data_IF_994457816267
#
_entry.id   IF_994457816267
#
_cell.length_a   1.000
_cell.length_b   1.000
_cell.length_c   1.000
_cell.angle_alpha   90.00
_cell.angle_beta   90.00
_cell.angle_gamma   90.00
#
_symmetry.space_group_name_H-M   'P 1'
#
loop_
_entity.id
_entity.type
_entity.pdbx_description
1 polymer ?
#
# COMPACT_ATOMS: atom_id res chain seq x y z
N UNK A 1 39.87 25.07 -31.38
CA UNK A 1 40.34 23.95 -30.47
C UNK A 1 38.55 24.08 -29.12
N UNK A 2 38.06 22.76 -29.66
CA UNK A 2 36.77 23.25 -27.99
C UNK A 2 37.41 23.05 -26.27
N UNK A 3 37.17 24.09 -25.42
CA UNK A 3 37.42 23.74 -24.31
C UNK A 3 36.78 23.11 -23.22
N UNK A 4 38.07 22.00 -23.04
CA UNK A 4 37.98 20.58 -21.91
C UNK A 4 37.97 21.30 -20.64
N UNK A 5 36.80 20.23 -20.10
CA UNK A 5 36.35 20.45 -18.84
C UNK A 5 36.69 19.85 -17.92
N UNK A 6 37.44 20.45 -16.67
CA UNK A 6 37.46 19.87 -15.19
C UNK A 6 36.23 19.32 -14.05
N UNK A 7 36.58 18.72 -13.42
CA UNK A 7 35.73 18.30 -12.40
C UNK A 7 35.97 19.39 -11.20
N UNK A 8 34.74 19.89 -10.74
CA UNK A 8 34.68 20.98 -9.18
C UNK A 8 34.72 19.91 -8.33
N UNK A 9 34.34 18.73 -8.33
CA UNK A 9 34.25 17.68 -6.85
C UNK A 9 34.90 16.90 -7.01
N UNK A 10 35.42 16.41 -6.03
CA UNK A 10 36.43 15.26 -5.57
C UNK A 10 36.31 13.97 -6.39
N UNK A 11 34.25 13.80 -6.49
CA UNK A 11 33.98 12.55 -7.16
C UNK A 11 34.41 12.39 -8.32
N UNK A 12 35.30 11.87 -9.33
CA UNK A 12 35.32 11.97 -10.72
C UNK A 12 34.53 10.85 -11.43
N UNK A 13 33.86 9.62 -10.41
CA UNK A 13 33.20 8.32 -11.37
C UNK A 13 31.29 9.12 -11.74
N UNK A 14 31.21 8.82 -13.05
CA UNK A 14 29.81 8.72 -13.56
C UNK A 14 28.61 8.48 -13.06
N UNK A 15 28.31 8.62 -11.34
CA UNK A 15 27.35 8.10 -10.81
C UNK A 15 26.34 8.46 -10.55
N UNK A 16 24.54 8.24 -10.95
CA UNK A 16 23.26 8.54 -10.44
C UNK A 16 23.44 10.09 -10.10
N UNK A 17 23.94 10.79 -9.15
CA UNK A 17 23.86 11.09 -8.55
C UNK A 17 24.96 12.49 -8.83
N UNK A 18 25.84 12.56 -9.39
CA UNK A 18 27.10 13.04 -9.88
C UNK A 18 26.99 13.50 -11.66
N UNK A 19 26.11 13.63 -11.77
CA UNK A 19 25.70 13.90 -13.59
C UNK A 19 26.33 15.59 -13.46
N UNK A 20 26.71 16.20 -14.56
CA UNK A 20 26.73 17.32 -14.78
C UNK A 20 26.30 17.89 -15.97
N UNK A 21 26.33 19.17 -16.18
CA UNK A 21 25.68 19.92 -17.26
C UNK A 21 26.27 21.01 -17.72
N UNK A 22 26.92 20.94 -18.82
CA UNK A 22 28.11 22.27 -19.34
C UNK A 22 27.33 23.56 -19.40
N UNK A 23 27.98 24.44 -18.46
CA UNK A 23 26.87 25.83 -18.49
C UNK A 23 28.03 26.88 -19.31
N UNK A 24 27.86 28.02 -20.21
CA UNK A 24 28.62 29.07 -20.56
C UNK A 24 28.56 30.44 -19.32
N UNK A 25 30.20 30.73 -18.53
CA UNK A 25 29.74 31.53 -17.43
C UNK A 25 29.32 32.89 -18.22
N UNK A 26 29.14 33.57 -17.44
CA UNK A 26 29.27 35.39 -17.78
C UNK A 26 30.43 36.12 -18.11
N UNK A 27 31.23 35.18 -17.44
CA UNK A 27 33.05 35.20 -17.83
C UNK A 27 33.65 34.09 -19.08
N UNK A 28 32.93 33.96 -19.95
CA UNK A 28 33.02 33.15 -20.80
C UNK A 28 33.31 31.87 -21.06
N UNK A 29 33.73 31.83 -20.03
CA UNK A 29 34.16 30.45 -19.74
C UNK A 29 33.53 29.10 -19.81
N UNK A 30 33.38 27.69 -20.40
CA UNK A 30 32.81 26.73 -20.42
C UNK A 30 32.91 25.85 -18.72
N UNK A 31 32.50 25.95 -18.36
CA UNK A 31 32.31 25.09 -16.97
C UNK A 31 30.87 23.93 -16.50
N UNK A 32 31.50 22.91 -15.81
CA UNK A 32 30.39 22.07 -14.83
C UNK A 32 29.88 22.45 -13.65
N UNK A 33 28.53 22.12 -13.74
CA UNK A 33 27.29 22.60 -12.89
C UNK A 33 27.03 21.26 -12.69
N UNK A 34 26.93 20.92 -11.32
CA UNK A 34 26.75 19.28 -10.71
C UNK A 34 24.66 19.61 -10.44
N UNK A 35 24.16 18.58 -11.43
CA UNK A 35 23.05 18.30 -11.53
C UNK A 35 22.47 17.20 -10.52
N UNK A 36 21.28 18.16 -9.80
CA UNK A 36 20.87 17.25 -9.04
C UNK A 36 19.76 15.88 -9.60
N UNK A 37 19.50 14.91 -9.12
CA UNK A 37 18.75 14.01 -9.68
C UNK A 37 17.42 14.54 -9.89
N UNK A 38 16.51 13.98 -11.08
CA UNK A 38 15.36 14.11 -11.32
C UNK A 38 14.40 13.87 -10.38
N UNK A 39 13.46 15.02 -10.06
CA UNK A 39 12.13 14.91 -8.78
C UNK A 39 11.10 13.82 -9.72
N UNK A 40 10.61 12.73 -9.26
CA UNK A 40 9.79 11.83 -9.74
C UNK A 40 8.35 12.96 -8.97
N UNK A 41 6.64 12.68 -10.17
CA UNK A 41 5.71 13.03 -9.53
C UNK A 41 5.26 12.13 -8.51
N UNK A 42 4.66 12.42 -7.40
CA UNK A 42 4.04 12.14 -6.72
C UNK A 42 2.78 11.01 -7.29
N UNK A 43 2.36 9.75 -6.86
CA UNK A 43 1.45 8.87 -7.34
C UNK A 43 0.51 8.55 -6.29
N UNK A 44 -0.78 8.26 -6.86
CA UNK A 44 -1.70 7.60 -6.34
C UNK A 44 -1.19 6.38 -5.41
N UNK A 45 -1.72 6.23 -4.52
CA UNK A 45 -1.63 5.11 -3.41
C UNK A 45 -2.10 3.39 -4.68
N UNK A 46 -3.33 3.76 -5.08
CA UNK A 46 -3.97 2.49 -5.20
C UNK A 46 -3.73 2.17 -7.12
N UNK A 47 -4.15 3.39 -7.75
CA UNK A 47 -3.89 3.45 -9.11
C UNK A 47 -2.91 3.61 -9.85
N UNK A 48 -1.54 4.17 -8.99
CA UNK A 48 -0.47 4.67 -9.34
C UNK A 48 -0.09 5.64 -10.23
N UNK A 49 -1.17 5.86 -10.74
CA UNK A 49 -1.36 7.75 -11.39
C UNK A 49 -0.74 8.80 -11.14
N UNK A 50 -0.04 9.53 -12.26
CA UNK A 50 0.65 11.06 -10.98
C UNK A 50 -0.43 11.93 -10.76
N UNK A 51 -0.27 12.17 -9.45
CA UNK A 51 -1.38 13.37 -8.66
C UNK A 51 -0.92 14.83 -9.65
N UNK A 52 -2.29 15.16 -9.87
CA UNK A 52 -2.24 16.19 -10.41
C UNK A 52 -2.17 17.32 -9.45
N UNK A 53 -1.38 18.56 -9.63
CA UNK A 53 -1.90 19.56 -8.78
C UNK A 53 -0.39 19.72 -7.50
N UNK A 54 0.09 18.32 -7.53
CA UNK A 54 1.09 18.57 -6.50
C UNK A 54 2.53 18.45 -7.53
N UNK A 55 3.42 19.58 -6.90
CA UNK A 55 4.60 20.02 -7.42
C UNK A 55 5.53 18.95 -6.75
N UNK A 56 6.58 18.17 -7.85
CA UNK A 56 7.56 17.64 -7.59
C UNK A 56 8.59 17.68 -7.11
N UNK A 57 8.69 17.52 -5.66
CA UNK A 57 10.24 17.90 -4.95
C UNK A 57 10.77 16.60 -4.42
N UNK A 58 12.35 16.96 -4.19
CA UNK A 58 12.76 15.75 -3.64
C UNK A 58 12.48 15.99 -1.56
N UNK A 59 12.91 14.88 -1.20
CA UNK A 59 11.97 14.81 0.23
C UNK A 59 13.03 15.59 1.47
N UNK A 60 14.06 16.39 0.93
CA UNK A 60 14.71 17.48 1.62
C UNK A 60 14.19 18.62 1.27
N UNK A 61 13.79 18.70 0.41
CA UNK A 61 13.54 20.75 -0.67
C UNK A 61 11.55 20.57 -0.06
N UNK A 62 11.24 19.61 0.44
CA UNK A 62 9.62 19.54 0.51
C UNK A 62 9.49 20.10 1.90
N UNK A 63 10.12 20.53 2.69
CA UNK A 63 9.71 21.40 4.21
C UNK A 63 9.91 22.65 3.25
N UNK A 64 10.68 22.85 2.84
CA UNK A 64 11.45 24.79 2.42
C UNK A 64 10.12 24.74 1.68
N UNK A 65 9.38 24.54 1.22
CA UNK A 65 8.32 25.07 -0.40
C UNK A 65 6.63 24.90 0.42
N UNK A 66 5.74 26.20 -0.26
CA UNK A 66 4.90 26.47 0.74
C UNK A 66 3.55 25.30 0.42
N UNK A 67 2.80 25.51 1.95
CA UNK A 67 1.66 24.01 2.05
C UNK A 67 0.98 24.03 0.58
N UNK A 68 0.45 24.91 0.01
CA UNK A 68 -0.61 25.16 -1.07
C UNK A 68 -0.09 24.06 -2.43
N UNK A 69 1.52 24.25 -2.29
CA UNK A 69 2.56 23.70 -3.56
C UNK A 69 2.55 21.99 -3.28
N UNK A 70 1.83 21.49 -2.12
CA UNK A 70 2.13 20.32 -1.53
C UNK A 70 0.77 19.13 -1.28
N UNK A 71 -0.21 20.11 -1.27
CA UNK A 71 -1.68 19.66 -1.06
C UNK A 71 -2.51 19.57 -2.51
N UNK A 72 -3.61 19.26 -2.73
CA UNK A 72 -4.63 19.41 -3.10
C UNK A 72 -6.37 19.92 -2.19
N UNK A 73 -6.90 20.82 -2.36
CA UNK A 73 -8.13 21.07 -1.47
C UNK A 73 -9.16 20.08 -1.55
N UNK A 74 -8.69 18.61 -1.11
CA UNK A 74 -10.12 17.46 -1.39
C UNK A 74 -9.56 16.74 -0.49
N UNK A 75 -10.53 15.78 0.16
CA UNK A 75 -10.26 14.49 1.18
C UNK A 75 -8.89 13.93 0.45
N UNK A 76 -8.19 13.56 0.92
CA UNK A 76 -6.90 12.08 1.15
C UNK A 76 -6.15 12.89 -0.76
N UNK A 77 -6.58 13.92 -0.48
CA UNK A 77 -6.13 15.36 -1.87
C UNK A 77 -4.24 14.74 -2.80
N UNK A 78 -3.28 14.47 -1.38
CA UNK A 78 -1.79 13.86 -1.28
C UNK A 78 -2.04 12.07 -1.19
N UNK A 79 -2.85 11.35 -1.01
CA UNK A 79 -2.70 9.90 -1.12
C UNK A 79 -3.51 9.41 -2.41
N UNK A 80 -4.93 9.74 -2.68
CA UNK A 80 -5.12 9.16 -4.11
C UNK A 80 -5.65 10.52 -4.73
N UNK A 81 -6.14 9.89 -5.87
CA UNK A 81 -6.09 10.51 -7.22
C UNK A 81 -7.87 10.60 -7.43
N UNK A 82 -8.21 11.49 -8.10
CA UNK A 82 -10.20 12.01 -8.11
C UNK A 82 -10.78 10.81 -8.48
N UNK A 83 -10.35 9.39 -9.48
CA UNK A 83 -11.03 8.37 -9.32
C UNK A 83 -11.06 7.57 -8.86
N UNK A 84 -9.82 6.94 -8.00
CA UNK A 84 -10.41 5.84 -6.98
C UNK A 84 -10.41 6.88 -6.00
N UNK A 85 -10.59 8.15 -5.33
CA UNK A 85 -11.36 8.98 -4.40
C UNK A 85 -13.11 8.89 -4.83
N UNK A 86 -13.56 9.18 -6.01
CA UNK A 86 -15.20 8.62 -6.31
C UNK A 86 -15.52 7.79 -5.74
N UNK A 87 -14.89 6.61 -6.42
CA UNK A 87 -14.98 4.94 -6.36
C UNK A 87 -15.60 4.27 -5.24
N UNK A 88 -14.25 4.98 -3.80
CA UNK A 88 -14.17 4.92 -2.25
C UNK A 88 -15.54 5.19 -1.73
N UNK A 89 -16.11 6.59 -2.42
CA UNK A 89 -17.14 6.97 -1.55
C UNK A 89 -18.64 6.12 -1.82
N UNK A 90 -18.60 5.85 -3.43
CA UNK A 90 -19.74 5.47 -3.72
C UNK A 90 -19.60 4.20 -3.22
N UNK A 91 -18.38 2.90 -3.23
CA UNK A 91 -18.26 1.66 -2.37
C UNK A 91 -18.64 1.71 -1.09
N UNK A 92 -18.15 2.47 -0.02
CA UNK A 92 -18.59 2.50 1.14
C UNK A 92 -19.98 3.12 1.28
N UNK A 93 -20.49 3.71 0.32
CA UNK A 93 -21.90 4.25 0.90
C UNK A 93 -23.20 2.96 0.34
N UNK A 94 -22.82 2.79 -0.91
CA UNK A 94 -23.47 1.30 -1.42
C UNK A 94 -23.32 -0.25 -0.12
N UNK A 95 -22.04 -0.04 0.43
CA UNK A 95 -21.55 -1.14 1.24
C UNK A 95 -22.55 -1.03 2.48
N UNK A 96 -22.44 0.39 3.24
CA UNK A 96 -23.10 0.61 4.21
C UNK A 96 -25.14 0.75 4.18
N UNK A 97 -25.38 0.68 2.86
CA UNK A 97 -26.66 1.15 2.49
C UNK A 97 -27.39 -0.74 2.27
N UNK A 98 -26.28 -1.51 1.66
CA UNK A 98 -26.93 -2.77 1.42
C UNK A 98 -26.44 -3.55 3.01
N UNK A 99 -25.61 -3.08 4.29
CA UNK A 99 -25.77 -3.81 5.01
C UNK A 99 -26.97 -2.77 6.14
N UNK A 100 -27.74 -1.77 5.68
CA UNK A 100 -29.07 -1.30 6.39
C UNK A 100 -29.88 -2.16 5.89
N UNK A 101 -30.28 -2.26 4.61
CA UNK A 101 -31.28 -3.75 4.08
C UNK A 101 -31.23 -4.91 4.45
N UNK A 102 -29.88 -5.39 4.61
CA UNK A 102 -29.60 -7.17 5.30
C UNK A 102 -29.76 -6.56 6.22
N UNK A 103 -29.54 -5.98 7.49
CA UNK A 103 -30.00 -5.97 9.04
C UNK A 103 -31.83 -5.71 9.02
N UNK A 104 -32.19 -4.90 7.95
CA UNK A 104 -33.73 -4.93 8.20
C UNK A 104 -34.28 -6.11 7.91
N UNK A 105 -34.11 -6.50 6.81
CA UNK A 105 -34.68 -7.75 6.39
C UNK A 105 -34.10 -8.57 7.18
N UNK A 106 -33.32 -9.33 8.33
CA UNK A 106 -32.91 -10.25 8.88
C UNK A 106 -33.65 -9.94 10.35
N UNK A 107 -34.31 -8.37 10.75
CA UNK A 107 -35.44 -8.28 11.87
C UNK A 107 -36.54 -8.31 11.42
N UNK A 108 -36.76 -8.18 10.14
CA UNK A 108 -38.44 -8.42 9.95
C UNK A 108 -38.44 -9.93 9.95
N UNK A 109 -37.29 -10.70 8.89
CA UNK A 109 -37.90 -12.48 9.10
C UNK A 109 -37.50 -12.59 10.71
N UNK A 110 -37.01 -12.45 11.50
CA UNK A 110 -37.03 -12.85 12.73
C UNK A 110 -38.36 -12.58 13.91
N UNK A 111 -39.52 -11.28 13.30
CA UNK A 111 -40.08 -10.90 13.93
C UNK A 111 -41.19 -11.75 13.11
N UNK A 112 -41.17 -12.23 11.84
CA UNK A 112 -42.25 -12.98 10.91
C UNK A 112 -42.39 -14.02 11.12
N UNK A 113 -41.23 -14.87 11.49
CA UNK A 113 -41.20 -16.51 11.53
C UNK A 113 -41.91 -16.80 12.77
N UNK A 114 -43.14 -17.65 12.99
CA UNK A 114 -44.11 -17.84 14.23
C UNK A 114 -43.46 -18.50 14.66
N UNK A 115 -43.04 -18.22 16.12
CA UNK A 115 -42.33 -18.95 17.37
C UNK A 115 -43.25 -20.59 17.14
N UNK A 116 -42.43 -21.11 16.81
CA UNK A 116 -42.75 -22.79 16.56
C UNK A 116 -42.45 -23.20 18.16
N UNK A 117 -43.04 -23.57 19.21
CA UNK A 117 -43.34 -23.87 20.25
C UNK A 117 -42.35 -24.96 20.96
N UNK A 118 -41.80 -24.57 22.14
CA UNK A 118 -41.09 -25.87 22.38
C UNK A 118 -41.85 -26.79 23.05
N UNK A 119 -41.74 -27.82 22.41
CA UNK A 119 -41.85 -29.25 23.44
C UNK A 119 -41.36 -29.49 24.42
N UNK A 120 -41.86 -29.24 25.75
CA UNK A 120 -41.80 -29.84 26.80
C UNK A 120 -41.60 -31.50 26.74
N UNK A 121 -40.21 -31.55 27.07
CA UNK A 121 -39.83 -33.02 27.25
C UNK A 121 -39.64 -33.51 28.77
N UNK A 122 -40.10 -34.23 29.63
CA UNK A 122 -40.06 -34.38 30.83
C UNK A 122 -39.36 -35.29 31.22
N UNK A 123 -38.41 -34.62 32.38
CA UNK A 123 -37.88 -35.90 32.97
C UNK A 123 -38.53 -37.34 33.67
N UNK A 124 -37.72 -38.43 33.39
CA UNK A 124 -37.81 -40.02 33.88
C UNK A 124 -36.41 -40.03 34.66
N UNK A 125 -36.61 -40.46 35.75
CA UNK A 125 -35.60 -40.72 37.41
C UNK A 125 -34.98 -42.17 36.78
N UNK A 126 -33.37 -42.18 37.73
CA UNK A 126 -32.74 -43.62 37.44
C UNK A 126 -32.87 -44.75 38.71
N UNK A 127 -31.98 -45.98 38.24
CA UNK A 127 -31.87 -47.05 38.73
C UNK A 127 -30.15 -47.26 37.83
N UNK A 128 -29.54 -48.06 38.54
CA UNK A 128 -28.22 -48.05 40.00
C UNK A 128 -27.08 -48.31 39.38
N UNK A 129 -26.25 -47.96 40.61
CA UNK A 129 -24.43 -47.94 40.70
C UNK A 129 -24.32 -49.49 40.94
N UNK A 130 -22.99 -50.24 40.96
CA UNK A 130 -21.71 -49.71 41.38
C UNK A 130 -20.80 -49.77 40.18
N UNK A 131 -19.38 -49.84 39.94
CA UNK A 131 -18.17 -49.34 41.19
C UNK A 131 -17.45 -48.75 40.33
N UNK A 132 -16.49 -47.96 42.01
CA UNK A 132 -15.00 -47.41 41.65
C UNK A 132 -14.06 -48.18 42.20
N UNK A 133 -12.26 -48.15 41.98
CA UNK A 133 -11.63 -47.36 42.09
C UNK A 133 -10.33 -47.04 41.14
N UNK A 134 -9.58 -45.99 41.30
CA UNK A 134 -9.76 -45.36 42.11
C UNK A 134 -8.46 -44.05 41.26
N UNK A 135 -8.20 -43.31 42.05
CA UNK A 135 -6.67 -42.17 42.38
C UNK A 135 -5.97 -42.25 41.20
N UNK A 136 -5.56 -40.58 40.94
CA UNK A 136 -4.03 -40.59 40.27
C UNK A 136 -4.45 -39.29 39.06
N UNK A 137 -3.99 -38.47 40.22
CA UNK A 137 -3.05 -37.01 39.20
C UNK A 137 -2.93 -36.68 38.52
N UNK A 138 -3.57 -34.71 38.33
CA UNK A 138 -2.71 -33.78 37.78
C UNK A 138 -2.63 -33.51 36.29
N UNK A 139 -2.95 -32.51 35.92
CA UNK A 139 -2.51 -32.28 33.72
C UNK A 139 -0.94 -31.90 33.93
N UNK A 140 -1.19 -31.56 32.44
CA UNK A 140 -0.01 -30.88 31.81
C UNK A 140 -0.64 -30.36 30.46
N UNK A 141 -0.19 -29.06 30.10
CA UNK A 141 -0.40 -28.27 28.99
C UNK A 141 0.59 -29.17 27.94
N UNK A 142 0.10 -28.98 26.66
CA UNK A 142 0.67 -29.02 25.46
C UNK A 142 0.45 -28.00 24.40
N UNK A 143 1.05 -27.34 24.60
CA UNK A 143 1.21 -26.51 22.85
C UNK A 143 2.30 -27.15 21.83
N UNK A 144 1.78 -27.49 20.66
CA UNK A 144 2.33 -27.82 19.35
C UNK A 144 2.20 -27.16 18.51
N UNK A 145 3.27 -26.92 17.31
CA UNK A 145 4.37 -26.16 17.20
C UNK A 145 4.36 -25.06 15.83
N UNK A 146 5.39 -24.21 15.42
CA UNK A 146 5.82 -24.29 14.87
C UNK A 146 7.34 -24.79 14.05
N UNK A 147 7.04 -24.97 11.99
CA UNK A 147 8.17 -25.05 11.73
C UNK A 147 7.96 -26.04 10.47
N UNK A 148 8.88 -26.27 8.95
CA UNK A 148 9.26 -24.97 8.45
C UNK A 148 9.21 -24.97 7.14
N UNK A 149 10.41 -24.94 6.25
CA UNK A 149 9.97 -24.78 4.44
C UNK A 149 10.09 -25.62 3.84
N UNK A 150 9.08 -25.57 2.68
CA UNK A 150 9.98 -25.88 1.16
C UNK A 150 9.69 -26.60 0.45
N UNK A 151 9.82 -27.24 -1.24
CA UNK A 151 10.26 -26.14 -1.82
C UNK A 151 9.49 -26.49 -3.46
N UNK A 152 9.39 -25.88 -4.54
CA UNK A 152 9.17 -26.07 -6.01
C UNK A 152 8.47 -25.86 -6.83
N UNK A 153 8.55 -25.26 -7.73
CA UNK A 153 7.80 -24.77 -9.23
C UNK A 153 7.58 -23.73 -10.25
N UNK A 154 9.11 -23.27 -10.60
CA UNK A 154 9.46 -22.74 -11.79
C UNK A 154 8.28 -22.97 -12.95
N UNK A 155 7.93 -21.82 -13.84
CA UNK A 155 7.51 -22.01 -15.27
C UNK A 155 7.97 -20.22 -15.77
N UNK A 156 8.79 -20.38 -16.80
CA UNK A 156 9.64 -19.56 -17.24
C UNK A 156 9.09 -18.15 -18.18
N UNK A 157 9.95 -16.85 -18.18
CA UNK A 157 9.55 -15.94 -19.25
C UNK A 157 10.63 -15.46 -19.53
N UNK A 158 10.38 -16.04 -20.89
CA UNK A 158 11.58 -15.51 -22.48
C UNK A 158 12.09 -14.29 -21.85
N UNK A 159 13.26 -13.73 -22.52
CA UNK A 159 14.24 -13.27 -22.87
C UNK A 159 14.08 -11.57 -23.95
N UNK A 160 13.85 -10.53 -23.94
CA UNK A 160 13.75 -9.79 -24.62
C UNK A 160 13.07 -8.66 -24.91
N UNK A 161 13.14 -7.55 -24.73
CA UNK A 161 12.95 -5.90 -25.28
C UNK A 161 13.65 -4.68 -24.02
N UNK A 162 14.72 -3.98 -24.28
CA UNK A 162 14.72 -2.68 -23.45
C UNK A 162 13.54 -1.94 -24.48
N UNK A 163 13.26 -1.14 -23.20
CA UNK A 163 12.23 0.21 -23.86
C UNK A 163 13.32 1.66 -24.48
N UNK A 164 13.64 1.74 -25.46
CA UNK A 164 14.42 2.90 -26.37
C UNK A 164 14.28 4.37 -25.42
N UNK A 165 15.74 4.86 -25.05
CA UNK A 165 15.65 6.30 -24.58
C UNK A 165 14.71 7.35 -25.28
N UNK A 166 14.15 7.72 -24.44
CA UNK A 166 13.41 9.19 -24.99
C UNK A 166 14.14 10.23 -24.98
N UNK A 167 14.70 10.96 -25.63
CA UNK A 167 15.52 12.26 -25.71
C UNK A 167 14.66 13.22 -25.14
N UNK A 168 15.33 14.04 -24.03
CA UNK A 168 15.17 15.45 -23.01
C UNK A 168 14.69 16.15 -23.91
N UNK A 169 13.08 16.87 -24.27
CA UNK A 169 12.68 18.25 -25.10
C UNK A 169 13.41 19.26 -24.43
N UNK A 170 13.53 20.12 -25.37
CA UNK A 170 14.60 21.37 -25.10
C UNK A 170 14.32 21.94 -24.07
#
# INVERSE_FOLDING_TARGET
>A
MVQRLTLRRRLSYNTRSNKRRIVRTPGGRLVYQYVKKNKTVPRCGQCKEKLKGITPSRPSERPRMSKRLKTVARTYGGVLCHGCLRERIVRAFLIEEQKIVKALKSQREALVKPVKAPKVEQKKKPTGKPTKPGAGKAGAKSTGPKGAAGAKGAAGKKPGQKPAAGKPRK
#
